data_IF_475801426820
#
_entry.id   IF_475801426820
#
_cell.length_a   1.000
_cell.length_b   1.000
_cell.length_c   1.000
_cell.angle_alpha   90.00
_cell.angle_beta   90.00
_cell.angle_gamma   90.00
#
_symmetry.space_group_name_H-M   'P 1'
#
loop_
_entity.id
_entity.type
_entity.pdbx_description
1 polymer ?
#
# COMPACT_ATOMS: atom_id res chain seq x y z
N UNK A 1 -56.55 20.16 -53.47
CA UNK A 1 -54.83 19.99 -53.72
C UNK A 1 -53.86 20.82 -52.76
N UNK A 2 -53.37 19.76 -51.35
CA UNK A 2 -52.31 21.08 -50.47
C UNK A 2 -51.01 20.15 -50.87
N UNK A 3 -50.38 21.01 -51.25
CA UNK A 3 -48.77 21.08 -51.26
C UNK A 3 -47.85 20.66 -49.74
N UNK A 4 -47.29 19.06 -51.23
CA UNK A 4 -46.37 18.37 -50.08
C UNK A 4 -44.95 19.79 -49.73
N UNK A 5 -45.38 19.79 -48.52
CA UNK A 5 -43.85 20.46 -48.29
C UNK A 5 -42.44 19.59 -48.03
N UNK A 6 -41.57 19.02 -48.80
CA UNK A 6 -40.20 18.75 -48.24
C UNK A 6 -39.57 19.38 -47.04
N UNK A 7 -39.62 17.83 -45.95
CA UNK A 7 -38.47 18.29 -45.33
C UNK A 7 -37.31 17.39 -44.88
N UNK A 8 -35.78 17.82 -45.63
CA UNK A 8 -34.86 17.18 -45.74
C UNK A 8 -34.72 16.65 -43.96
N UNK A 9 -35.08 15.42 -43.58
CA UNK A 9 -35.17 15.38 -42.19
C UNK A 9 -33.67 14.00 -42.54
N UNK A 10 -32.06 13.78 -42.00
CA UNK A 10 -31.41 13.70 -41.77
C UNK A 10 -31.52 12.25 -41.62
N UNK A 11 -31.74 11.41 -42.11
CA UNK A 11 -31.82 9.80 -42.16
C UNK A 11 -30.78 9.10 -42.93
N UNK A 12 -29.18 9.03 -42.14
CA UNK A 12 -28.55 8.48 -42.89
C UNK A 12 -28.77 6.92 -42.57
N UNK A 13 -28.87 6.37 -43.41
CA UNK A 13 -29.01 4.67 -43.02
C UNK A 13 -27.77 3.94 -43.27
N UNK A 14 -26.69 4.16 -42.78
CA UNK A 14 -25.52 3.49 -42.23
C UNK A 14 -25.29 2.28 -42.15
N UNK A 15 -24.69 1.15 -43.24
CA UNK A 15 -25.23 -0.16 -43.49
C UNK A 15 -24.68 -1.34 -42.86
N UNK A 16 -24.10 -1.02 -41.72
CA UNK A 16 -23.57 -1.89 -40.24
C UNK A 16 -24.24 -2.95 -39.80
N UNK A 17 -25.44 -3.44 -40.26
CA UNK A 17 -25.96 -4.36 -39.17
C UNK A 17 -25.32 -5.69 -39.53
N UNK A 18 -24.21 -5.86 -38.98
CA UNK A 18 -23.45 -7.32 -38.92
C UNK A 18 -23.84 -8.18 -38.32
N UNK A 19 -25.08 -8.10 -37.82
CA UNK A 19 -25.40 -9.24 -36.46
C UNK A 19 -27.15 -9.50 -37.13
N UNK A 20 -27.95 -10.53 -37.42
CA UNK A 20 -28.92 -10.64 -37.47
C UNK A 20 -30.01 -10.72 -36.14
N UNK A 21 -31.26 -9.96 -36.32
CA UNK A 21 -32.09 -9.87 -35.55
C UNK A 21 -31.75 -8.83 -34.17
N UNK A 22 -30.70 -8.23 -34.19
CA UNK A 22 -29.90 -6.60 -33.83
C UNK A 22 -30.10 -5.59 -34.77
N UNK A 23 -30.78 -4.49 -33.82
CA UNK A 23 -30.88 -3.04 -34.93
C UNK A 23 -29.85 -2.06 -34.15
N UNK A 24 -29.15 -1.79 -35.14
CA UNK A 24 -28.53 -0.36 -34.63
C UNK A 24 -29.56 0.66 -34.61
N UNK A 25 -29.12 1.42 -33.45
CA UNK A 25 -30.66 2.68 -32.98
C UNK A 25 -29.39 3.94 -32.55
N UNK A 26 -29.66 5.33 -33.20
CA UNK A 26 -29.09 6.45 -33.18
C UNK A 26 -30.15 7.51 -32.44
N UNK A 27 -29.99 8.23 -31.23
CA UNK A 27 -30.82 8.76 -30.55
C UNK A 27 -30.46 10.18 -29.94
N UNK A 28 -31.06 11.47 -29.99
CA UNK A 28 -30.57 12.27 -29.53
C UNK A 28 -31.30 12.15 -28.08
N UNK A 29 -30.66 12.37 -26.87
CA UNK A 29 -31.24 12.13 -25.27
C UNK A 29 -31.59 13.31 -24.86
N UNK A 30 -31.05 14.48 -25.24
CA UNK A 30 -31.46 15.84 -24.92
C UNK A 30 -30.58 17.23 -25.49
N UNK A 31 -31.43 17.95 -25.58
CA UNK A 31 -30.63 19.19 -26.50
C UNK A 31 -29.67 19.97 -24.76
N UNK A 32 -28.25 20.85 -25.26
CA UNK A 32 -27.84 21.10 -23.94
C UNK A 32 -27.46 22.42 -24.12
N UNK A 33 -27.80 22.86 -22.88
CA UNK A 33 -27.72 24.98 -23.54
C UNK A 33 -26.58 25.34 -22.70
N UNK A 34 -26.53 26.98 -22.95
CA UNK A 34 -25.42 27.36 -23.13
C UNK A 34 -25.38 27.99 -20.85
N UNK A 35 -26.46 27.96 -20.59
CA UNK A 35 -26.69 28.59 -19.53
C UNK A 35 -28.68 28.12 -19.08
N UNK A 36 -29.15 28.28 -17.96
CA UNK A 36 -30.10 28.19 -17.16
C UNK A 36 -31.24 29.82 -17.42
N UNK A 37 -31.12 30.14 -18.36
CA UNK A 37 -32.06 31.17 -19.04
C UNK A 37 -32.94 30.57 -20.20
N UNK A 38 -32.53 29.19 -20.50
CA UNK A 38 -33.40 28.14 -21.66
C UNK A 38 -33.01 26.83 -21.12
N UNK A 39 -34.41 26.50 -21.10
CA UNK A 39 -34.60 25.17 -20.37
C UNK A 39 -35.41 24.36 -21.28
N UNK A 40 -35.95 23.14 -21.76
CA UNK A 40 -36.89 22.29 -22.13
C UNK A 40 -38.19 22.12 -21.04
N UNK A 41 -38.96 21.86 -21.83
CA UNK A 41 -40.45 21.43 -21.63
C UNK A 41 -40.67 20.89 -20.12
N UNK A 42 -39.65 20.28 -19.33
CA UNK A 42 -39.58 19.64 -18.52
C UNK A 42 -39.17 20.86 -17.32
N UNK A 43 -38.43 21.62 -17.62
CA UNK A 43 -37.91 22.69 -16.55
C UNK A 43 -36.55 22.73 -16.83
N UNK A 44 -35.67 21.61 -17.11
CA UNK A 44 -34.44 21.18 -16.94
C UNK A 44 -33.72 21.99 -18.36
N UNK A 45 -32.39 22.50 -17.57
CA UNK A 45 -31.70 23.35 -18.36
C UNK A 45 -29.82 22.14 -17.81
N UNK A 46 -29.89 21.35 -19.45
CA UNK A 46 -28.83 20.59 -19.35
C UNK A 46 -27.44 21.77 -19.77
N UNK A 47 -26.75 21.15 -18.88
CA UNK A 47 -25.06 22.03 -18.95
C UNK A 47 -24.14 21.14 -19.83
N UNK A 48 -23.59 21.84 -20.77
CA UNK A 48 -22.34 20.49 -21.03
C UNK A 48 -21.41 20.45 -19.96
N UNK A 49 -20.91 21.03 -19.19
CA UNK A 49 -20.15 20.66 -18.14
C UNK A 49 -20.70 19.44 -17.27
N UNK A 50 -21.48 19.23 -16.90
CA UNK A 50 -22.76 18.40 -16.11
C UNK A 50 -23.07 17.45 -17.04
N UNK A 51 -23.31 17.27 -18.21
CA UNK A 51 -23.32 16.41 -18.75
C UNK A 51 -22.13 15.51 -19.42
N UNK A 52 -21.12 16.48 -19.69
CA UNK A 52 -19.83 15.55 -19.44
C UNK A 52 -19.71 14.42 -18.16
N UNK A 53 -19.93 15.27 -17.13
CA UNK A 53 -19.42 14.33 -15.73
C UNK A 53 -20.27 13.28 -15.54
N UNK A 54 -21.18 13.43 -15.97
CA UNK A 54 -22.17 12.14 -16.02
C UNK A 54 -22.24 11.67 -17.37
N UNK A 55 -21.45 11.66 -18.60
CA UNK A 55 -21.71 11.11 -19.54
C UNK A 55 -21.38 9.32 -19.34
N UNK A 56 -20.93 8.56 -18.56
CA UNK A 56 -20.50 7.82 -18.69
C UNK A 56 -21.47 6.64 -18.45
N UNK A 57 -22.27 7.28 -17.40
CA UNK A 57 -23.51 6.21 -16.93
C UNK A 57 -24.53 6.00 -18.65
N UNK A 58 -24.35 6.94 -19.52
CA UNK A 58 -25.15 6.30 -20.66
C UNK A 58 -25.28 5.03 -21.27
N UNK A 59 -23.88 4.50 -21.45
CA UNK A 59 -23.44 2.93 -21.43
C UNK A 59 -23.75 1.88 -20.36
N UNK A 60 -24.88 1.03 -21.24
CA UNK A 60 -25.03 0.24 -20.48
C UNK A 60 -26.84 0.93 -19.92
N UNK A 61 -27.07 1.88 -20.45
CA UNK A 61 -28.96 1.98 -20.03
C UNK A 61 -30.02 1.42 -21.13
N UNK A 62 -30.75 1.24 -20.12
CA UNK A 62 -31.42 0.80 -21.09
C UNK A 62 -32.80 1.31 -22.00
N UNK A 63 -32.90 1.00 -22.94
CA UNK A 63 -33.65 1.72 -24.07
C UNK A 63 -34.74 0.68 -23.97
N UNK A 64 -35.86 1.83 -23.32
CA UNK A 64 -37.57 1.06 -22.74
C UNK A 64 -38.93 1.54 -23.58
N UNK A 65 -39.75 0.58 -23.36
CA UNK A 65 -41.01 1.13 -24.02
C UNK A 65 -42.10 0.35 -23.03
N UNK A 66 -42.96 1.61 -22.81
CA UNK A 66 -44.18 1.26 -22.37
C UNK A 66 -45.39 0.77 -23.38
N UNK A 67 -45.72 -0.32 -23.23
CA UNK A 67 -46.94 -1.19 -24.92
C UNK A 67 -47.76 -0.44 -24.63
N UNK A 68 -48.85 -0.06 -25.85
CA UNK A 68 -49.93 0.30 -25.60
C UNK A 68 -50.77 -0.63 -25.61
N UNK A 69 -50.70 -2.07 -26.24
CA UNK A 69 -50.77 -3.25 -26.29
C UNK A 69 -50.08 -4.47 -25.91
N UNK A 70 -50.77 -5.66 -25.45
CA UNK A 70 -50.51 -6.99 -25.53
C UNK A 70 -49.24 -7.43 -26.41
N UNK A 71 -49.49 -6.91 -28.02
CA UNK A 71 -48.97 -7.40 -29.14
C UNK A 71 -47.43 -6.74 -29.03
N UNK A 72 -47.32 -5.45 -28.44
CA UNK A 72 -45.63 -4.83 -28.30
C UNK A 72 -45.80 -4.58 -29.60
N UNK A 73 -46.26 -3.95 -30.24
CA UNK A 73 -46.16 -3.11 -31.03
C UNK A 73 -46.38 -1.54 -31.55
N UNK A 74 -47.13 -0.96 -30.50
CA UNK A 74 -46.94 0.27 -30.75
C UNK A 74 -46.69 0.74 -29.01
N UNK A 75 -45.36 2.30 -29.12
CA UNK A 75 -44.80 2.28 -28.20
C UNK A 75 -46.14 3.42 -27.31
N UNK A 76 -45.85 3.20 -26.17
CA UNK A 76 -46.73 4.38 -25.36
C UNK A 76 -46.27 5.54 -24.75
N UNK A 77 -46.10 5.12 -23.29
CA UNK A 77 -45.41 6.00 -22.36
C UNK A 77 -43.80 5.75 -21.73
N UNK A 78 -43.78 6.42 -20.31
CA UNK A 78 -42.45 5.80 -19.74
C UNK A 78 -42.37 4.83 -18.85
N UNK A 79 -43.76 3.78 -18.36
CA UNK A 79 -44.06 2.55 -17.81
C UNK A 79 -43.74 3.09 -16.21
N UNK A 80 -43.72 4.00 -15.93
CA UNK A 80 -43.04 4.67 -14.42
C UNK A 80 -44.83 4.47 -13.62
N UNK A 81 -44.71 3.36 -12.64
CA UNK A 81 -45.23 2.99 -11.61
C UNK A 81 -45.02 3.73 -9.95
N UNK A 82 -44.45 4.01 -9.44
CA UNK A 82 -43.96 4.72 -8.45
C UNK A 82 -42.30 4.94 -8.10
N UNK A 83 -42.27 6.07 -6.73
CA UNK A 83 -40.91 6.11 -6.42
C UNK A 83 -41.08 5.05 -4.50
N UNK A 84 -40.09 4.09 -5.12
CA UNK A 84 -39.00 3.31 -3.68
C UNK A 84 -38.99 3.94 -2.61
N UNK A 85 -39.91 4.66 -1.50
CA UNK A 85 -39.56 5.74 -0.64
C UNK A 85 -38.31 5.18 0.44
N UNK A 86 -38.02 4.10 0.09
CA UNK A 86 -36.29 3.30 0.96
C UNK A 86 -35.21 4.36 0.55
N UNK A 87 -35.31 4.49 -0.42
CA UNK A 87 -34.18 4.76 -1.44
C UNK A 87 -33.98 5.88 -2.69
N UNK A 88 -35.39 6.34 -2.68
CA UNK A 88 -35.96 7.41 -3.37
C UNK A 88 -36.00 6.72 -5.10
N UNK A 89 -35.82 4.98 -5.06
CA UNK A 89 -35.45 4.69 -6.35
C UNK A 89 -36.73 4.66 -7.08
N UNK A 90 -36.63 5.62 -8.55
CA UNK A 90 -38.05 5.53 -9.95
C UNK A 90 -38.45 4.41 -10.05
N UNK A 91 -39.54 3.55 -9.66
CA UNK A 91 -39.60 2.56 -10.69
C UNK A 91 -40.27 2.66 -11.82
N UNK A 92 -40.23 1.77 -12.95
CA UNK A 92 -40.74 1.54 -13.86
C UNK A 92 -41.26 0.61 -14.59
N UNK A 93 -42.00 -0.81 -13.47
CA UNK A 93 -42.28 -1.80 -13.76
C UNK A 93 -42.97 -2.20 -14.70
N UNK A 94 -43.97 -1.50 -15.41
CA UNK A 94 -44.90 -1.48 -16.92
C UNK A 94 -43.35 -1.01 -18.23
N UNK A 95 -42.14 -0.42 -17.81
CA UNK A 95 -41.30 -0.29 -18.90
C UNK A 95 -40.11 -1.53 -19.45
N UNK A 96 -40.88 -1.87 -20.63
CA UNK A 96 -40.53 -3.05 -20.70
C UNK A 96 -39.14 -2.95 -21.85
N UNK A 97 -37.82 -3.64 -21.15
CA UNK A 97 -36.42 -2.94 -22.44
C UNK A 97 -36.26 -3.78 -22.85
N UNK A 98 -36.28 -2.94 -24.14
CA UNK A 98 -36.40 -3.47 -25.82
C UNK A 98 -34.89 -3.20 -26.13
N UNK A 99 -33.84 -2.56 -25.43
CA UNK A 99 -32.92 -2.37 -26.41
C UNK A 99 -31.75 -1.84 -24.89
N UNK A 100 -30.44 -1.63 -25.38
CA UNK A 100 -29.44 -0.51 -24.71
C UNK A 100 -28.89 0.15 -25.24
N UNK A 101 -27.84 1.13 -24.90
CA UNK A 101 -26.99 2.12 -25.66
C UNK A 101 -25.65 1.71 -24.88
N UNK A 102 -24.38 1.31 -26.38
CA UNK A 102 -23.46 1.31 -25.98
C UNK A 102 -22.14 1.87 -26.13
N UNK A 103 -22.45 3.47 -26.65
CA UNK A 103 -22.03 4.93 -26.72
C UNK A 103 -22.47 5.70 -26.39
N UNK A 104 -21.97 6.87 -25.83
CA UNK A 104 -22.55 8.59 -26.21
C UNK A 104 -21.74 9.47 -26.55
N UNK A 105 -21.74 10.31 -26.88
CA UNK A 105 -21.38 11.72 -27.14
C UNK A 105 -21.69 12.64 -27.32
N UNK A 106 -21.09 14.36 -27.35
CA UNK A 106 -21.77 15.33 -27.57
C UNK A 106 -21.40 15.87 -28.83
N UNK A 107 -22.45 16.45 -29.13
CA UNK A 107 -22.21 16.72 -31.14
C UNK A 107 -22.95 18.03 -31.17
N UNK A 108 -22.71 18.44 -32.19
CA UNK A 108 -23.80 19.56 -32.95
C UNK A 108 -24.53 19.12 -34.38
N UNK A 109 -26.15 19.17 -33.95
CA UNK A 109 -26.83 18.14 -34.78
C UNK A 109 -27.58 19.74 -35.63
N UNK A 110 -28.33 19.49 -36.77
CA UNK A 110 -29.37 20.64 -37.32
C UNK A 110 -30.42 19.79 -36.82
N UNK A 111 -31.01 20.35 -36.46
CA UNK A 111 -32.60 20.27 -36.31
C UNK A 111 -34.02 21.05 -36.55
N UNK A 112 -34.46 20.80 -37.65
CA UNK A 112 -35.47 21.92 -37.69
C UNK A 112 -35.03 23.26 -38.36
N UNK A 113 -33.77 22.89 -39.33
CA UNK A 113 -33.07 24.14 -39.73
C UNK A 113 -32.09 25.43 -38.52
N UNK A 114 -32.13 24.80 -37.56
CA UNK A 114 -31.48 24.88 -36.35
C UNK A 114 -30.19 24.24 -35.63
N UNK A 115 -29.10 24.12 -35.67
CA UNK A 115 -28.06 23.93 -34.98
C UNK A 115 -28.29 24.13 -33.81
N UNK A 116 -27.89 22.61 -32.98
CA UNK A 116 -28.46 22.60 -31.54
C UNK A 116 -27.09 21.74 -31.29
N UNK A 117 -26.60 21.94 -29.77
CA UNK A 117 -25.86 21.25 -29.28
C UNK A 117 -26.51 19.93 -28.78
N UNK A 118 -25.93 18.96 -28.60
CA UNK A 118 -27.04 17.80 -28.40
C UNK A 118 -26.04 16.41 -27.65
N UNK A 119 -26.76 15.56 -27.09
CA UNK A 119 -25.90 14.63 -25.89
C UNK A 119 -26.62 13.81 -27.24
N UNK A 120 -26.09 12.66 -27.89
CA UNK A 120 -26.06 11.84 -28.53
C UNK A 120 -25.93 10.35 -28.02
N UNK A 121 -26.71 9.42 -28.09
CA UNK A 121 -26.38 8.02 -27.77
C UNK A 121 -26.83 6.81 -28.71
N UNK A 122 -25.77 6.18 -29.02
CA UNK A 122 -25.47 4.84 -29.85
C UNK A 122 -26.00 3.56 -29.58
N UNK A 123 -27.30 3.01 -30.19
CA UNK A 123 -27.31 1.45 -29.41
C UNK A 123 -27.86 0.28 -29.60
N UNK A 124 -28.50 -0.24 -29.36
CA UNK A 124 -28.97 -1.51 -30.32
C UNK A 124 -30.19 -2.02 -29.61
N UNK A 125 -31.69 -2.24 -30.93
CA UNK A 125 -32.32 -2.82 -30.11
C UNK A 125 -32.73 -4.31 -30.22
N UNK A 126 -33.25 -4.89 -29.96
CA UNK A 126 -33.44 -6.57 -29.99
C UNK A 126 -34.75 -6.95 -30.66
N UNK A 127 -34.60 -7.04 -32.31
CA UNK A 127 -35.68 -7.27 -33.40
C UNK A 127 -36.06 -8.64 -33.26
N UNK A 128 -35.06 -9.54 -32.98
CA UNK A 128 -35.33 -10.60 -32.54
C UNK A 128 -36.93 -11.30 -31.70
N UNK A 129 -36.73 -10.15 -30.62
CA UNK A 129 -37.98 -10.31 -29.18
C UNK A 129 -38.96 -9.40 -29.47
N UNK A 130 -38.45 -7.98 -30.36
CA UNK A 130 -39.67 -7.02 -30.39
C UNK A 130 -39.98 -6.91 -32.16
N UNK A 131 -40.20 -7.81 -33.04
CA UNK A 131 -39.97 -7.24 -34.20
C UNK A 131 -41.35 -6.41 -34.64
N UNK A 132 -42.56 -6.23 -34.05
CA UNK A 132 -43.32 -5.52 -34.18
C UNK A 132 -43.15 -4.56 -34.16
N UNK A 133 -42.83 -3.90 -32.67
CA UNK A 133 -42.31 -2.60 -32.30
C UNK A 133 -40.97 -2.16 -33.59
N UNK A 134 -40.27 -2.98 -33.39
CA UNK A 134 -39.17 -2.68 -34.38
C UNK A 134 -40.17 -2.49 -36.03
N UNK A 135 -40.81 -2.60 -36.68
CA UNK A 135 -41.76 -2.65 -37.57
C UNK A 135 -42.36 -1.53 -37.48
N UNK A 136 -42.70 -0.69 -36.19
CA UNK A 136 -43.48 0.31 -36.41
C UNK A 136 -43.07 1.53 -35.95
N UNK A 137 -41.72 1.35 -35.78
CA UNK A 137 -40.56 2.36 -35.59
C UNK A 137 -39.82 2.30 -37.00
N UNK A 138 -40.02 1.72 -37.96
CA UNK A 138 -39.73 1.94 -38.81
C UNK A 138 -40.56 2.71 -40.22
N UNK A 139 -41.98 2.16 -39.79
CA UNK A 139 -42.56 2.78 -40.43
C UNK A 139 -43.28 4.59 -39.94
N UNK A 140 -43.35 4.85 -38.85
CA UNK A 140 -43.36 6.13 -38.28
C UNK A 140 -42.24 6.86 -38.31
N UNK A 141 -40.76 6.74 -38.46
CA UNK A 141 -39.63 7.37 -38.52
C UNK A 141 -40.03 7.61 -40.18
N UNK A 142 -40.59 7.05 -41.27
CA UNK A 142 -40.84 7.53 -42.30
C UNK A 142 -41.89 8.58 -42.73
N UNK A 143 -42.70 8.75 -41.80
CA UNK A 143 -43.74 9.67 -41.57
C UNK A 143 -43.47 10.81 -40.84
N UNK A 144 -42.79 11.16 -39.74
CA UNK A 144 -43.09 11.66 -38.49
C UNK A 144 -41.12 11.67 -37.52
N UNK A 145 -41.09 12.22 -36.82
CA UNK A 145 -39.91 12.09 -35.64
C UNK A 145 -40.54 11.60 -34.35
N UNK A 146 -39.88 10.87 -34.62
CA UNK A 146 -40.55 9.66 -33.06
C UNK A 146 -39.54 10.06 -31.84
N UNK A 147 -40.26 10.43 -30.85
CA UNK A 147 -39.70 11.23 -29.56
C UNK A 147 -39.34 9.80 -28.71
N UNK A 148 -38.40 10.60 -27.41
CA UNK A 148 -38.19 9.72 -26.69
C UNK A 148 -38.35 10.88 -24.91
N UNK A 149 -37.87 10.46 -24.17
CA UNK A 149 -37.43 10.77 -22.83
C UNK A 149 -35.80 9.97 -22.31
N UNK A 150 -35.40 11.14 -21.86
CA UNK A 150 -34.21 10.59 -21.05
C UNK A 150 -34.78 10.42 -19.70
N UNK A 151 -34.55 9.28 -18.98
CA UNK A 151 -34.75 9.39 -17.09
C UNK A 151 -33.31 9.23 -16.30
N UNK A 152 -32.86 9.96 -15.36
CA UNK A 152 -32.14 10.36 -14.39
C UNK A 152 -32.11 10.13 -13.43
N UNK A 153 -31.49 9.51 -12.95
CA UNK A 153 -31.44 9.02 -10.96
C UNK A 153 -30.29 9.64 -10.00
N UNK A 154 -30.87 9.95 -8.76
CA UNK A 154 -29.99 10.55 -8.07
C UNK A 154 -28.83 9.25 -7.72
N UNK A 155 -27.73 9.99 -7.34
CA UNK A 155 -26.25 8.48 -7.11
C UNK A 155 -26.94 8.29 -5.70
N UNK A 156 -26.25 6.54 -5.28
CA UNK A 156 -26.60 5.93 -4.48
C UNK A 156 -25.78 6.76 -2.99
N UNK A 157 -24.60 7.57 -3.49
CA UNK A 157 -23.71 8.39 -2.45
C UNK A 157 -24.68 9.70 -1.99
N UNK A 158 -25.80 9.92 -2.66
CA UNK A 158 -26.75 11.08 -2.26
C UNK A 158 -28.44 10.69 -1.87
N UNK A 159 -28.37 9.35 -1.86
CA UNK A 159 -29.44 8.65 -1.17
C UNK A 159 -30.24 8.68 -1.96
N UNK A 160 -30.32 8.66 -3.46
CA UNK A 160 -30.71 8.70 -4.72
C UNK A 160 -31.70 9.83 -5.10
N UNK A 161 -31.13 11.18 -4.45
CA UNK A 161 -31.42 12.17 -4.49
C UNK A 161 -30.71 12.58 -5.95
N UNK A 162 -31.25 13.72 -6.75
CA UNK A 162 -30.23 14.34 -7.87
C UNK A 162 -30.13 15.81 -7.13
N UNK A 163 -29.03 16.22 -7.22
CA UNK A 163 -28.44 17.44 -7.17
C UNK A 163 -28.52 18.00 -8.04
N UNK A 164 -29.17 19.82 -7.68
CA UNK A 164 -29.38 20.87 -8.83
C UNK A 164 -28.34 22.00 -8.07
N UNK A 165 -28.04 22.65 -9.34
CA UNK A 165 -27.30 23.75 -8.86
C UNK A 165 -28.03 24.82 -8.52
N UNK A 166 -27.75 25.80 -7.14
CA UNK A 166 -28.68 26.41 -6.77
C UNK A 166 -29.63 25.86 -6.12
N UNK A 167 -29.98 24.52 -6.37
CA UNK A 167 -31.18 23.70 -5.45
C UNK A 167 -32.05 23.65 -6.21
N UNK A 168 -33.23 23.05 -6.03
CA UNK A 168 -34.25 22.55 -6.86
C UNK A 168 -34.93 24.08 -7.22
N UNK A 169 -35.37 23.83 -8.65
CA UNK A 169 -36.18 25.22 -9.18
C UNK A 169 -37.59 24.45 -10.10
N UNK A 170 -38.51 24.80 -10.65
CA UNK A 170 -39.36 24.32 -11.03
C UNK A 170 -38.80 24.52 -12.67
N UNK A 171 -38.38 25.72 -13.22
CA UNK A 171 -37.78 26.49 -14.40
C UNK A 171 -36.02 26.87 -14.53
N UNK A 172 -35.33 26.25 -15.48
CA UNK A 172 -34.12 26.60 -15.38
C UNK A 172 -33.34 25.24 -14.63
N UNK A 173 -34.09 24.17 -13.97
CA UNK A 173 -32.69 23.58 -12.89
C UNK A 173 -32.17 22.83 -13.48
N UNK A 174 -30.51 22.81 -12.89
CA UNK A 174 -29.64 22.17 -13.82
C UNK A 174 -29.19 21.35 -13.01
N UNK A 175 -28.76 19.62 -13.42
CA UNK A 175 -28.71 18.79 -12.67
C UNK A 175 -27.25 18.86 -12.79
N UNK A 176 -26.32 18.70 -11.63
CA UNK A 176 -24.82 18.28 -11.60
C UNK A 176 -24.08 16.86 -11.21
N UNK A 177 -25.49 16.43 -10.22
CA UNK A 177 -25.05 15.02 -9.83
C UNK A 177 -26.07 14.06 -9.72
N UNK A 178 -25.97 13.08 -11.03
CA UNK A 178 -27.35 12.28 -11.19
C UNK A 178 -25.99 11.27 -12.29
N UNK A 179 -27.64 10.11 -12.05
CA UNK A 179 -26.88 8.89 -13.24
C UNK A 179 -28.40 8.92 -14.31
N UNK A 180 -28.10 8.78 -15.77
CA UNK A 180 -28.59 8.16 -16.85
C UNK A 180 -28.66 6.95 -16.39
N UNK A 181 -30.77 6.70 -16.27
CA UNK A 181 -31.33 5.54 -15.93
C UNK A 181 -31.69 4.46 -16.77
N UNK A 182 -32.66 5.50 -17.81
CA UNK A 182 -33.42 4.88 -19.07
C UNK A 182 -33.76 5.84 -20.17
N UNK A 183 -34.07 5.39 -21.59
CA UNK A 183 -34.63 6.47 -22.36
C UNK A 183 -35.33 5.62 -22.73
N UNK A 184 -36.73 6.42 -22.43
CA UNK A 184 -38.32 5.72 -22.81
C UNK A 184 -38.71 6.12 -24.74
N UNK A 185 -39.05 5.27 -25.52
CA UNK A 185 -39.37 5.74 -26.73
C UNK A 185 -41.00 5.59 -26.52
N UNK A 186 -41.44 7.14 -27.04
CA UNK A 186 -42.71 7.60 -26.96
C UNK A 186 -43.32 7.63 -27.89
N UNK A 187 -44.64 7.40 -27.91
CA UNK A 187 -45.94 7.45 -28.28
C UNK A 187 -46.44 9.29 -28.04
N UNK A 188 -46.60 9.45 -27.07
CA UNK A 188 -46.93 10.29 -26.56
C UNK A 188 -46.39 11.89 -26.27
N UNK A 189 -47.00 12.39 -25.73
CA UNK A 189 -45.77 14.15 -25.72
C UNK A 189 -44.92 13.73 -25.20
N UNK A 190 -43.72 14.31 -25.50
CA UNK A 190 -42.42 14.32 -25.41
C UNK A 190 -41.57 15.22 -23.92
N UNK A 191 -40.80 15.08 -22.87
CA UNK A 191 -40.47 15.89 -21.87
C UNK A 191 -39.92 16.62 -22.33
N UNK A 192 -39.48 16.50 -23.60
CA UNK A 192 -38.51 16.97 -24.57
C UNK A 192 -38.61 16.97 -25.92
N UNK A 193 -38.40 18.37 -26.60
CA UNK A 193 -39.08 18.33 -28.15
C UNK A 193 -37.66 17.47 -28.78
N UNK A 194 -36.57 18.23 -28.42
CA UNK A 194 -35.30 17.53 -29.24
C UNK A 194 -34.80 15.96 -29.12
N UNK A 195 -35.17 15.65 -27.77
CA UNK A 195 -35.07 13.99 -27.69
C UNK A 195 -35.85 13.03 -28.70
N UNK A 196 -34.85 12.82 -29.72
CA UNK A 196 -35.70 12.56 -30.68
C UNK A 196 -34.78 10.91 -31.24
N UNK A 197 -35.64 10.00 -31.72
CA UNK A 197 -34.44 9.15 -32.76
C UNK A 197 -34.26 9.18 -33.87
N UNK A 198 -33.09 9.56 -34.15
CA UNK A 198 -32.28 9.45 -35.31
C UNK A 198 -32.40 9.25 -36.41
N UNK A 199 -31.90 7.75 -36.61
CA UNK A 199 -31.59 6.52 -37.27
C UNK A 199 -31.92 4.78 -36.75
N UNK A 200 -32.61 4.63 -37.67
CA UNK A 200 -32.69 3.03 -37.09
C UNK A 200 -32.46 2.11 -38.79
N UNK A 201 -31.41 1.47 -38.77
CA UNK A 201 -30.85 0.76 -39.52
C UNK A 201 -31.70 0.19 -40.34
N UNK A 202 -31.79 -0.06 -41.36
CA UNK A 202 -32.29 -1.32 -42.59
C UNK A 202 -32.45 -0.46 -44.01
N UNK A 203 -31.77 -1.27 -45.00
CA UNK A 203 -32.47 -1.14 -46.44
C UNK A 203 -33.82 -1.38 -46.73
N UNK A 204 -34.26 0.52 -47.46
CA UNK A 204 -34.99 0.02 -48.32
C UNK A 204 -34.26 0.12 -49.41
N UNK A 205 -35.12 -0.73 -50.15
CA UNK A 205 -35.12 -0.41 -51.73
C UNK A 205 -36.60 0.45 -52.35
N UNK A 206 -36.12 1.91 -52.45
CA UNK A 206 -37.25 2.81 -53.21
C UNK A 206 -36.07 3.23 -54.23
N UNK A 207 -37.05 2.89 -55.26
CA UNK A 207 -36.41 3.63 -56.60
C UNK A 207 -37.55 4.75 -56.99
N UNK A 208 -37.07 5.88 -56.75
CA UNK A 208 -37.56 7.27 -56.95
C UNK A 208 -36.26 7.65 -58.02
N UNK A 209 -36.88 7.50 -59.33
CA UNK A 209 -36.93 9.10 -59.78
C UNK A 209 -36.34 10.11 -60.17
N UNK A 210 -35.92 10.61 -59.42
CA UNK A 210 -35.64 11.93 -59.69
C UNK A 210 -34.71 12.29 -60.73
N UNK A 211 -34.74 12.43 -61.54
CA UNK A 211 -33.86 13.07 -62.75
C UNK A 211 -33.05 14.61 -62.25
N UNK A 212 -31.78 13.92 -61.80
CA UNK A 212 -30.69 14.99 -61.32
C UNK A 212 -30.47 15.03 -62.14
N UNK A 213 -29.96 15.98 -62.62
CA UNK A 213 -28.89 16.73 -64.36
C UNK A 213 -27.37 16.02 -64.30
N UNK A 214 -26.97 15.46 -65.38
CA UNK A 214 -26.42 14.08 -65.31
C UNK A 214 -24.83 14.88 -64.95
N UNK A 215 -24.53 16.13 -65.01
CA UNK A 215 -23.40 16.78 -64.73
C UNK A 215 -23.24 17.09 -62.93
N UNK A 216 -24.49 16.96 -62.80
CA UNK A 216 -24.55 17.14 -61.07
C UNK A 216 -24.30 16.53 -60.54
N UNK A 217 -24.46 14.55 -60.85
CA UNK A 217 -24.92 13.34 -60.33
C UNK A 217 -23.36 13.64 -60.65
N UNK A 218 -22.32 13.72 -61.42
CA UNK A 218 -20.58 13.62 -61.78
C UNK A 218 -19.90 14.00 -60.68
N UNK A 219 -20.25 15.62 -61.07
CA UNK A 219 -19.83 16.80 -59.73
C UNK A 219 -19.99 15.99 -58.15
N UNK A 220 -21.29 15.48 -57.90
CA UNK A 220 -21.79 14.60 -56.74
C UNK A 220 -20.72 13.47 -56.09
N UNK A 221 -21.28 12.88 -57.75
CA UNK A 221 -20.14 11.38 -57.68
C UNK A 221 -18.41 11.89 -57.12
N UNK A 222 -18.04 12.76 -57.66
CA UNK A 222 -16.58 13.00 -57.49
C UNK A 222 -16.80 13.76 -56.04
N UNK A 223 -17.61 14.26 -55.30
CA UNK A 223 -17.16 15.06 -53.96
C UNK A 223 -17.62 14.09 -53.02
N UNK A 224 -18.54 12.70 -53.37
CA UNK A 224 -18.75 11.74 -52.44
C UNK A 224 -17.50 10.79 -52.65
N UNK A 225 -16.98 10.26 -53.74
CA UNK A 225 -15.95 9.15 -53.72
C UNK A 225 -15.13 10.05 -53.23
N UNK A 226 -14.32 11.26 -53.23
CA UNK A 226 -13.25 11.90 -52.43
C UNK A 226 -13.38 11.96 -51.03
N UNK A 227 -14.51 12.14 -50.30
CA UNK A 227 -15.20 12.25 -49.17
C UNK A 227 -14.89 10.94 -48.40
N UNK A 228 -15.49 9.75 -49.18
CA UNK A 228 -15.36 8.31 -48.67
C UNK A 228 -13.91 7.52 -48.80
N UNK A 229 -13.22 7.89 -49.69
CA UNK A 229 -11.80 7.76 -49.88
C UNK A 229 -10.71 8.26 -48.60
N UNK A 230 -11.32 9.43 -48.82
CA UNK A 230 -10.25 10.47 -46.86
C UNK A 230 -10.97 9.46 -45.45
N UNK A 231 -12.03 9.49 -45.83
CA UNK A 231 -12.77 8.62 -44.80
C UNK A 231 -12.33 6.82 -44.11
N UNK A 232 -12.34 6.41 -45.41
CA UNK A 232 -11.88 4.92 -45.34
C UNK A 232 -9.96 5.28 -45.10
N UNK A 233 -9.55 6.39 -45.41
CA UNK A 233 -8.05 6.15 -45.38
C UNK A 233 -7.92 6.63 -43.28
N UNK A 234 -8.47 7.39 -43.19
CA UNK A 234 -8.66 7.50 -41.42
C UNK A 234 -8.99 6.57 -40.82
N UNK A 235 -10.38 6.02 -41.55
CA UNK A 235 -10.63 4.38 -40.55
C UNK A 235 -9.21 3.56 -40.78
N UNK A 236 -8.44 3.34 -41.97
CA UNK A 236 -7.63 2.33 -41.80
C UNK A 236 -6.19 2.91 -40.71
N UNK A 237 -6.39 4.20 -40.28
CA UNK A 237 -4.88 4.91 -39.70
C UNK A 237 -5.42 4.70 -38.34
N UNK A 238 -6.56 4.79 -37.87
CA UNK A 238 -7.31 4.65 -36.62
C UNK A 238 -7.46 2.92 -36.27
N UNK A 239 -7.71 1.96 -37.20
CA UNK A 239 -7.46 0.84 -37.41
C UNK A 239 -6.35 0.53 -36.96
N UNK A 240 -4.97 0.82 -37.36
CA UNK A 240 -3.65 0.90 -37.25
C UNK A 240 -3.20 1.54 -35.78
N UNK A 241 -3.71 2.22 -35.44
CA UNK A 241 -3.82 2.81 -34.08
C UNK A 241 -3.95 2.04 -32.95
N UNK A 242 -5.30 1.47 -33.33
CA UNK A 242 -6.35 0.31 -32.52
C UNK A 242 -5.34 -0.96 -32.29
N UNK A 243 -4.81 -1.49 -33.64
CA UNK A 243 -4.18 -2.59 -32.93
C UNK A 243 -2.97 -2.62 -32.48
N UNK A 244 -2.07 -1.26 -32.38
CA UNK A 244 -1.03 -0.86 -32.00
C UNK A 244 -1.06 -0.74 -30.64
N UNK A 245 -2.41 -0.22 -30.23
CA UNK A 245 -2.55 -0.37 -28.30
C UNK A 245 -3.16 -1.67 -28.23
N UNK A 246 -3.77 -2.36 -29.12
CA UNK A 246 -3.55 -3.60 -28.17
C UNK A 246 -2.37 -4.76 -28.26
N UNK A 247 -1.49 -4.44 -28.58
CA UNK A 247 -0.05 -5.28 -28.59
C UNK A 247 0.62 -4.10 -27.54
N UNK A 248 0.31 -3.17 -27.80
CA UNK A 248 0.82 -2.18 -26.34
C UNK A 248 0.37 -2.70 -24.68
N UNK A 249 -0.89 -3.25 -24.99
CA UNK A 249 -1.23 -3.64 -23.51
C UNK A 249 -1.58 -5.34 -23.42
N UNK A 250 -1.27 -6.06 -24.45
CA UNK A 250 -0.60 -6.99 -24.81
C UNK A 250 0.64 -7.27 -23.81
N UNK A 251 1.64 -6.49 -24.35
CA UNK A 251 2.71 -6.64 -23.83
C UNK A 251 3.26 -6.06 -22.10
N UNK A 252 2.60 -5.11 -22.05
CA UNK A 252 2.04 -4.42 -20.55
C UNK A 252 1.26 -5.47 -19.70
N UNK A 253 0.50 -6.33 -19.88
CA UNK A 253 -0.26 -7.70 -19.13
C UNK A 253 0.83 -8.83 -19.10
N UNK A 254 1.90 -8.79 -19.94
CA UNK A 254 3.06 -9.86 -19.95
C UNK A 254 4.06 -9.41 -18.58
N UNK A 255 4.51 -7.91 -18.81
CA UNK A 255 5.29 -7.59 -18.06
C UNK A 255 4.84 -7.27 -16.64
N UNK A 256 3.73 -7.11 -16.43
CA UNK A 256 2.76 -6.90 -15.38
C UNK A 256 2.80 -8.44 -14.71
N UNK A 257 2.56 -9.89 -15.68
CA UNK A 257 2.65 -10.94 -15.04
C UNK A 257 4.06 -11.33 -14.38
N UNK A 258 5.38 -10.85 -15.21
CA UNK A 258 6.46 -11.34 -14.73
C UNK A 258 6.87 -10.42 -13.40
N UNK A 259 6.05 -9.55 -13.47
CA UNK A 259 6.88 -8.25 -12.14
C UNK A 259 6.28 -9.06 -10.82
N UNK A 260 5.12 -9.17 -11.61
CA UNK A 260 4.01 -10.46 -10.12
C UNK A 260 4.74 -11.28 -9.39
N UNK A 261 5.28 -12.33 -10.24
CA UNK A 261 6.63 -13.58 -10.08
C UNK A 261 7.16 -13.11 -9.29
N UNK A 262 8.07 -11.77 -9.88
CA UNK A 262 9.40 -11.71 -9.32
C UNK A 262 8.65 -10.87 -7.55
N UNK A 263 7.75 -10.00 -7.45
CA UNK A 263 7.52 -10.15 -6.04
C UNK A 263 7.01 -11.20 -5.11
N UNK A 264 6.40 -12.01 -6.01
CA UNK A 264 6.23 -12.97 -4.91
C UNK A 264 7.32 -14.12 -4.44
N UNK A 265 8.37 -14.19 -5.42
CA UNK A 265 9.27 -14.29 -5.31
C UNK A 265 10.28 -13.41 -4.04
N UNK A 266 10.36 -12.55 -4.28
CA UNK A 266 10.90 -11.41 -3.04
C UNK A 266 10.68 -11.58 -1.88
N UNK A 267 9.25 -11.70 -1.75
CA UNK A 267 8.53 -11.76 -0.45
C UNK A 267 8.42 -13.39 0.18
N UNK A 268 9.12 -14.28 -0.50
CA UNK A 268 9.48 -15.69 -0.14
C UNK A 268 10.67 -15.43 0.70
N UNK A 269 12.14 -14.41 -0.27
CA UNK A 269 12.88 -14.58 -0.01
C UNK A 269 13.38 -13.69 0.95
N UNK A 270 12.36 -12.58 1.47
CA UNK A 270 12.65 -11.87 2.80
C UNK A 270 11.48 -12.52 3.80
N UNK A 271 10.61 -13.63 3.44
CA UNK A 271 10.28 -14.14 4.67
C UNK A 271 11.48 -15.10 5.01
N UNK A 272 12.27 -15.54 4.30
CA UNK A 272 13.13 -16.65 4.35
C UNK A 272 14.38 -15.98 5.36
N UNK A 273 14.63 -14.92 5.09
CA UNK A 273 15.78 -14.29 5.48
C UNK A 273 15.47 -13.39 7.04
N UNK A 274 13.96 -13.58 6.81
CA UNK A 274 13.68 -13.02 8.66
C UNK A 274 13.42 -14.04 9.58
N UNK A 275 13.23 -15.50 8.75
CA UNK A 275 13.08 -16.52 9.92
C UNK A 275 14.67 -16.66 10.62
N UNK A 276 15.32 -16.59 9.27
CA UNK A 276 17.09 -16.95 9.32
C UNK A 276 18.05 -15.88 10.35
N UNK A 277 17.13 -14.72 10.49
CA UNK A 277 17.74 -13.49 11.30
C UNK A 277 16.90 -13.72 12.93
N UNK A 278 16.21 -14.68 13.18
CA UNK A 278 15.51 -14.82 14.21
C UNK A 278 15.79 -15.85 14.76
N UNK A 279 16.60 -17.30 14.51
CA UNK A 279 17.13 -17.85 14.80
C UNK A 279 18.68 -17.40 14.70
N UNK A 280 18.92 -16.77 14.37
CA UNK A 280 20.67 -16.66 14.74
C UNK A 280 20.51 -15.40 15.88
N UNK A 281 19.43 -14.84 15.96
CA UNK A 281 19.28 -13.86 17.70
C UNK A 281 18.93 -14.50 18.58
N UNK A 282 18.46 -15.47 18.49
CA UNK A 282 18.22 -16.92 19.45
C UNK A 282 19.22 -17.43 19.71
N UNK A 283 20.22 -18.17 18.83
CA UNK A 283 21.29 -18.37 18.82
C UNK A 283 22.35 -18.19 19.47
N UNK A 284 22.49 -16.57 19.24
CA UNK A 284 23.19 -15.61 19.96
C UNK A 284 22.96 -15.56 21.65
N UNK A 285 21.11 -15.44 21.65
CA UNK A 285 21.46 -15.31 23.45
C UNK A 285 21.32 -16.83 23.66
N UNK A 286 21.36 -17.76 23.68
CA UNK A 286 21.85 -18.91 24.15
C UNK A 286 23.16 -19.22 24.42
N UNK A 287 23.79 -18.22 23.21
CA UNK A 287 25.42 -19.13 23.07
C UNK A 287 25.63 -17.55 24.33
N UNK A 288 25.81 -16.41 24.57
CA UNK A 288 25.91 -15.50 25.76
C UNK A 288 25.63 -16.27 27.03
N UNK A 289 24.17 -16.61 26.89
CA UNK A 289 23.78 -17.29 28.58
C UNK A 289 24.64 -18.28 29.02
N UNK A 290 25.02 -19.32 27.81
CA UNK A 290 26.00 -20.09 28.32
C UNK A 290 27.45 -19.90 28.36
N UNK A 291 28.08 -18.36 28.02
CA UNK A 291 29.35 -17.85 28.07
C UNK A 291 29.44 -17.56 29.38
N UNK A 292 28.22 -16.31 30.11
CA UNK A 292 28.00 -15.59 31.17
C UNK A 292 28.05 -17.43 32.42
N UNK A 293 27.28 -18.67 32.16
CA UNK A 293 27.22 -19.79 33.17
C UNK A 293 29.03 -19.97 33.45
N UNK A 294 29.69 -20.34 32.10
CA UNK A 294 31.13 -20.70 32.25
C UNK A 294 32.21 -19.74 32.51
N UNK A 295 31.58 -18.29 32.61
CA UNK A 295 32.18 -17.34 33.02
C UNK A 295 32.47 -17.64 34.73
N UNK A 296 31.07 -17.75 34.99
CA UNK A 296 30.70 -17.77 36.66
C UNK A 296 31.56 -18.98 37.35
N UNK A 297 31.20 -20.15 36.60
CA UNK A 297 32.10 -21.62 37.01
C UNK A 297 33.90 -21.46 37.20
N UNK A 298 34.36 -20.44 35.90
CA UNK A 298 35.57 -20.38 35.51
C UNK A 298 36.23 -19.31 36.94
N UNK A 299 35.00 -18.41 37.43
CA UNK A 299 35.90 -17.65 38.40
C UNK A 299 35.25 -18.29 39.88
N UNK A 300 34.69 -19.11 40.06
CA UNK A 300 34.30 -20.08 41.30
C UNK A 300 35.27 -20.89 41.38
N UNK A 301 35.75 -21.71 40.44
CA UNK A 301 37.20 -22.51 40.10
C UNK A 301 38.51 -21.91 40.35
N UNK A 302 38.56 -20.50 40.00
CA UNK A 302 39.51 -19.44 40.22
C UNK A 302 39.57 -19.38 41.96
N UNK A 303 38.49 -19.09 42.44
CA UNK A 303 38.84 -18.55 43.71
C UNK A 303 38.85 -19.97 44.71
N UNK A 304 38.29 -21.01 44.58
CA UNK A 304 39.11 -22.45 45.21
C UNK A 304 40.19 -22.64 44.55
N UNK A 305 40.64 -22.66 43.59
CA UNK A 305 41.97 -23.12 43.83
C UNK A 305 43.11 -21.81 44.44
N UNK A 306 42.74 -20.36 44.62
CA UNK A 306 43.13 -19.47 45.21
C UNK A 306 43.14 -20.00 46.73
N UNK A 307 42.31 -20.02 47.33
CA UNK A 307 42.02 -20.79 48.81
C UNK A 307 43.11 -22.23 49.22
N UNK A 308 42.46 -22.83 48.04
CA UNK A 308 43.85 -24.10 48.17
C UNK A 308 44.97 -24.09 48.29
N UNK A 309 45.69 -23.07 47.32
CA UNK A 309 47.05 -22.07 47.41
C UNK A 309 47.57 -21.67 48.61
N UNK A 310 46.78 -21.28 49.57
CA UNK A 310 46.82 -20.21 50.07
C UNK A 310 46.22 -21.73 51.42
N UNK A 311 45.34 -22.31 51.72
CA UNK A 311 45.95 -23.55 52.63
C UNK A 311 46.86 -24.62 52.58
N UNK A 312 47.10 -24.49 51.38
CA UNK A 312 48.69 -25.17 51.50
C UNK A 312 50.25 -24.63 51.62
N UNK A 313 50.06 -23.10 51.43
CA UNK A 313 51.29 -22.72 51.68
C UNK A 313 51.38 -22.19 53.09
N UNK A 314 50.00 -22.24 53.67
CA UNK A 314 50.16 -21.97 55.24
C UNK A 314 50.55 -23.33 56.37
N UNK A 315 50.27 -24.85 55.11
CA UNK A 315 50.26 -25.83 55.88
C UNK A 315 51.85 -26.40 56.03
N UNK A 316 52.34 -25.49 54.76
CA UNK A 316 54.21 -25.47 54.61
C UNK A 316 54.87 -24.87 55.61
N UNK A 317 54.27 -23.66 55.91
CA UNK A 317 55.00 -22.72 56.94
C UNK A 317 54.66 -23.45 58.26
N UNK A 318 53.70 -24.19 58.69
CA UNK A 318 53.02 -24.71 60.00
C UNK A 318 54.33 -26.07 59.96
N UNK A 319 54.44 -26.85 58.77
CA UNK A 319 55.39 -27.85 58.67
C UNK A 319 56.87 -27.44 58.90
N UNK A 320 57.24 -26.47 58.42
CA UNK A 320 58.24 -25.87 58.56
C UNK A 320 58.67 -25.20 60.46
N UNK A 321 57.45 -24.99 60.65
CA UNK A 321 57.34 -24.17 61.92
C UNK A 321 57.52 -25.56 63.14
N UNK A 322 57.15 -26.81 62.80
CA UNK A 322 56.99 -27.97 64.03
C UNK A 322 58.02 -28.23 64.29
N UNK A 323 59.49 -27.92 63.92
CA UNK A 323 60.74 -28.28 64.87
C UNK A 323 60.77 -27.36 66.38
N UNK A 324 59.89 -26.28 66.23
CA UNK A 324 60.51 -24.98 66.99
C UNK A 324 59.60 -24.72 68.15
N UNK A 325 59.36 -24.44 69.44
CA UNK A 325 59.03 -24.47 70.70
C UNK A 325 58.14 -23.08 70.19
N UNK A 326 56.86 -23.00 70.85
CA UNK A 326 56.15 -22.26 70.98
C UNK A 326 56.91 -20.85 71.54
N UNK A 327 58.14 -20.49 72.42
CA UNK A 327 59.18 -19.41 72.73
C UNK A 327 59.82 -19.18 71.86
N UNK A 328 59.98 -19.93 70.83
CA UNK A 328 60.98 -19.60 69.78
C UNK A 328 60.37 -19.64 68.45
N UNK A 329 59.34 -19.58 68.43
CA UNK A 329 57.82 -19.08 67.58
C UNK A 329 57.94 -17.63 67.24
N UNK A 330 57.78 -17.07 69.09
CA UNK A 330 57.07 -15.57 69.54
C UNK A 330 58.73 -14.47 69.22
N UNK A 331 59.63 -15.32 68.65
CA UNK A 331 60.71 -14.51 67.96
C UNK A 331 60.35 -13.98 67.00
N UNK A 332 59.57 -14.58 65.44
CA UNK A 332 59.59 -14.46 64.22
C UNK A 332 57.98 -13.65 64.53
N UNK A 333 57.27 -13.65 65.66
CA UNK A 333 55.67 -14.06 65.70
C UNK A 333 55.06 -12.76 64.63
N UNK A 334 55.73 -11.52 64.14
CA UNK A 334 55.20 -10.55 63.13
C UNK A 334 54.97 -11.20 62.02
N UNK A 335 56.30 -12.09 61.64
CA UNK A 335 56.67 -12.33 60.53
C UNK A 335 55.41 -13.36 59.65
N UNK A 336 55.13 -14.32 60.99
CA UNK A 336 54.18 -15.71 61.19
C UNK A 336 52.74 -15.06 61.06
N UNK A 337 52.72 -14.03 61.32
CA UNK A 337 51.07 -13.43 61.33
C UNK A 337 51.15 -12.85 60.08
N UNK A 338 52.28 -12.13 59.59
CA UNK A 338 51.72 -11.59 58.53
C UNK A 338 51.66 -12.12 57.20
N UNK A 339 52.24 -13.61 57.17
CA UNK A 339 52.44 -15.21 56.27
C UNK A 339 51.12 -15.71 56.43
N UNK A 340 50.55 -15.39 57.60
CA UNK A 340 48.80 -15.69 58.33
C UNK A 340 47.59 -15.42 57.55
N UNK A 341 47.82 -14.02 57.47
CA UNK A 341 47.58 -13.20 57.03
C UNK A 341 47.26 -12.77 55.48
N UNK A 342 48.54 -13.30 55.02
CA UNK A 342 48.67 -13.12 53.52
C UNK A 342 49.88 -14.24 52.91
N UNK A 343 49.47 -15.39 52.31
CA UNK A 343 50.42 -16.31 52.23
C UNK A 343 51.23 -16.26 51.29
N UNK A 344 52.24 -15.92 51.45
CA UNK A 344 53.44 -16.15 50.74
C UNK A 344 54.20 -14.16 50.65
N UNK A 345 53.40 -13.62 51.69
CA UNK A 345 53.91 -12.40 51.93
C UNK A 345 55.57 -12.23 52.16
N UNK A 346 55.87 -13.21 52.81
CA UNK A 346 57.16 -13.67 53.75
C UNK A 346 58.03 -14.65 53.27
N UNK A 347 59.44 -15.09 52.62
CA UNK A 347 59.45 -15.93 52.41
C UNK A 347 59.57 -17.29 53.33
N UNK A 348 59.08 -18.33 54.06
CA UNK A 348 59.19 -19.53 54.94
C UNK A 348 61.12 -19.71 55.40
N UNK A 349 61.32 -19.53 54.61
CA UNK A 349 63.07 -19.54 54.56
C UNK A 349 63.76 -18.51 55.32
N UNK A 350 63.23 -17.12 55.11
CA UNK A 350 63.55 -15.96 56.34
C UNK A 350 62.76 -16.29 57.09
N UNK A 351 62.14 -16.41 57.90
CA UNK A 351 61.08 -16.24 59.01
C UNK A 351 62.07 -17.50 60.06
N UNK A 352 61.77 -18.88 59.35
CA UNK A 352 62.89 -19.91 59.81
C UNK A 352 64.16 -19.56 60.30
N UNK A 353 65.15 -18.46 58.99
CA UNK A 353 66.78 -18.12 59.48
C UNK A 353 66.30 -17.00 60.74
N UNK A 354 65.53 -16.13 60.92
CA UNK A 354 65.26 -15.26 61.85
C UNK A 354 64.93 -16.06 63.30
N UNK A 355 64.31 -17.16 63.74
CA UNK A 355 64.34 -18.00 64.44
C UNK A 355 65.99 -18.48 64.95
N UNK A 356 66.10 -19.13 63.89
CA UNK A 356 67.63 -19.59 64.05
C UNK A 356 68.49 -18.80 64.40
N UNK A 357 68.61 -17.70 63.53
CA UNK A 357 69.63 -16.59 64.15
C UNK A 357 69.63 -16.19 65.65
N UNK A 358 68.37 -15.86 65.62
CA UNK A 358 68.25 -15.42 67.52
C UNK A 358 68.39 -16.80 68.46
N UNK A 359 68.12 -17.70 68.20
CA UNK A 359 68.07 -18.95 69.01
C UNK A 359 69.66 -18.70 69.19
N UNK A 360 70.73 -18.86 68.50
CA UNK A 360 72.25 -18.96 68.30
C UNK A 360 72.71 -18.03 69.16
N UNK A 361 71.93 -16.51 69.05
CA UNK A 361 72.28 -15.58 69.84
C UNK A 361 72.08 -15.70 71.14
N UNK A 362 70.69 -16.02 71.31
CA UNK A 362 70.46 -15.98 72.99
C UNK A 362 71.62 -17.10 73.35
N UNK A 363 71.97 -18.39 72.74
CA UNK A 363 72.79 -19.28 72.98
C UNK A 363 73.98 -18.95 73.42
N UNK A 364 74.76 -18.06 72.90
CA UNK A 364 76.05 -17.16 73.05
C UNK A 364 76.05 -16.40 73.74
N UNK A 365 75.12 -15.48 74.14
CA UNK A 365 74.69 -14.73 75.33
C UNK A 365 74.67 -14.97 76.43
N UNK A 366 73.77 -16.13 76.69
CA UNK A 366 73.57 -17.29 78.25
C UNK A 366 75.09 -17.94 77.78
N UNK A 367 75.99 -18.24 77.03
CA UNK A 367 77.18 -18.48 77.27
C UNK A 367 78.24 -17.65 77.73
N UNK A 368 78.34 -16.45 77.63
CA UNK A 368 78.92 -15.76 78.34
C UNK A 368 78.51 -15.10 79.09
N UNK A 369 77.46 -14.65 79.49
CA UNK A 369 76.46 -14.78 81.08
C UNK A 369 76.96 -15.89 81.58
N UNK A 370 76.93 -17.06 81.24
CA UNK A 370 77.44 -17.85 82.52
C UNK A 370 79.17 -17.92 82.58
N UNK A 371 79.86 -17.51 81.75
CA UNK A 371 81.02 -17.14 81.86
C UNK A 371 81.60 -16.27 82.84
N UNK A 372 80.85 -14.72 82.61
CA UNK A 372 80.98 -13.59 83.33
C UNK A 372 80.24 -14.04 84.92
N UNK A 373 79.64 -14.81 85.10
CA UNK A 373 78.76 -15.43 86.39
C UNK A 373 80.22 -16.17 87.35
N UNK A 374 80.66 -17.11 86.32
CA UNK A 374 81.79 -17.87 86.86
C UNK A 374 82.53 -17.50 87.61
N UNK A 375 83.51 -16.22 86.52
CA UNK A 375 84.67 -15.32 87.22
C UNK A 375 84.75 -14.17 87.99
N UNK A 376 83.60 -14.24 88.76
CA UNK A 376 83.19 -13.36 90.10
C UNK A 376 84.62 -14.12 91.16
N UNK A 377 85.63 -13.91 90.98
CA UNK A 377 86.74 -13.64 91.84
C UNK A 377 87.37 -12.35 92.09
N UNK A 378 86.92 -11.76 93.45
CA UNK A 378 87.10 -10.89 93.84
C UNK A 378 89.00 -10.98 93.90
N UNK A 379 89.58 -10.05 93.19
CA UNK A 379 91.28 -10.20 93.61
C UNK A 379 91.35 -8.77 94.14
N UNK A 380 91.11 -8.00 94.87
CA UNK A 380 91.46 -6.57 94.94
C UNK A 380 90.75 -6.27 96.61
N UNK A 381 90.06 -6.94 97.35
CA UNK A 381 90.11 -6.87 98.95
C UNK A 381 91.08 -7.05 99.88
N UNK A 382 92.08 -7.36 99.32
CA UNK A 382 93.24 -7.38 99.84
C UNK A 382 94.79 -6.58 99.22
N UNK A 383 95.11 -5.62 99.77
CA UNK A 383 96.20 -5.16 100.99
C UNK A 383 96.36 -3.62 100.72
N UNK A 384 96.24 -2.91 101.84
CA UNK A 384 97.21 -1.99 101.69
C UNK A 384 96.81 -1.62 103.38
N UNK A 385 98.45 -1.90 104.39
CA UNK A 385 98.88 -0.93 105.15
C UNK A 385 100.17 -1.01 105.11
N UNK A 386 100.89 0.30 104.47
CA UNK A 386 101.95 0.75 104.91
C UNK A 386 103.12 0.58 104.77
N UNK A 387 103.79 1.66 104.00
CA UNK A 387 105.48 2.62 104.23
C UNK A 387 106.68 1.67 103.65
N UNK A 388 107.04 2.43 102.70
CA UNK A 388 108.22 2.94 102.95
C UNK A 388 109.17 2.47 103.24
N UNK A 389 110.80 2.31 102.44
CA UNK A 389 111.33 2.98 101.69
C UNK A 389 112.42 2.25 100.98
N UNK A 390 112.67 2.37 99.80
CA UNK A 390 114.03 2.79 99.39
C UNK A 390 115.31 2.30 99.19
N UNK A 391 115.94 2.38 98.11
CA UNK A 391 117.34 1.86 97.73
C UNK A 391 117.40 0.39 96.80
N UNK A 392 118.25 0.47 95.66
CA UNK A 392 119.20 1.22 94.88
C UNK A 392 119.45 0.19 93.29
N UNK A 393 119.16 0.68 92.14
CA UNK A 393 119.64 -0.10 91.18
C UNK A 393 119.21 -0.06 90.21
N UNK A 394 119.28 0.44 88.96
CA UNK A 394 119.69 -0.23 87.69
C UNK A 394 118.70 -1.51 86.64
N UNK A 395 118.02 -0.76 86.18
CA UNK A 395 117.20 -0.74 84.94
C UNK A 395 118.01 -2.10 83.89
N UNK A 396 116.67 -3.39 84.00
CA UNK A 396 116.81 -3.97 82.51
C UNK A 396 115.45 -4.77 82.94
N UNK A 397 114.51 -4.85 82.01
CA UNK A 397 113.24 -5.97 81.77
C UNK A 397 113.03 -6.70 80.69
N UNK A 398 113.47 -7.74 80.51
CA UNK A 398 112.92 -8.77 79.21
C UNK A 398 111.80 -9.79 79.97
#
# INVERSE_FOLDING_TARGET
MAEKFFYPICYEISSESKIAGRRPIKVILHEIFPDDSTWQENGISWIEKYVQANLHSVVGMSITVEFLTDDRDIPYGHGMTEIRVQDNLPLFEDATMVGHFDRAYIDDVEIDGVTKRVLIAEGTLDEMRYPKFVAWLREHMAESTIKGSVEIVGKAEHDGHIIYSGGWKEQGRIPQIYDYSGYAILSVKPADEAAIVMELNNKKQQKEESTMDEKLKNELMAVISGAVSESNSKWDEYWAKVEAKDAEIAQLQADIKLKEAEIAQLRADFEAANAAQAAAEAGLTEANAAKETAEASLSEANAKIAQLESEAAKAELNAALAPYTEEQQAIAKEEIDAFNENPGSVEINAIVGKICTEMVRLSREKSVAETNAASEIDVFAMTDSTKLEADDGEVDVF
#
